data_IF_573587552685
#
_entry.id   IF_573587552685
#
_cell.length_a   1.000
_cell.length_b   1.000
_cell.length_c   1.000
_cell.angle_alpha   90.00
_cell.angle_beta   90.00
_cell.angle_gamma   90.00
#
_symmetry.space_group_name_H-M   'P 1'
#
loop_
_entity.id
_entity.type
_entity.pdbx_description
1 polymer ?
#
# COMPACT_ATOMS: atom_id res chain seq x y z
N UNK A 1 5.52 -13.21 -0.96
CA UNK A 1 5.42 -11.70 -0.52
C UNK A 1 6.43 -10.60 0.20
N UNK A 2 6.22 -11.59 1.22
CA UNK A 2 7.23 -10.68 2.80
C UNK A 2 8.34 -11.97 3.23
N UNK A 3 9.24 -10.92 2.76
CA UNK A 3 10.82 -11.54 3.20
C UNK A 3 11.09 -11.78 4.96
N UNK A 4 11.75 -12.52 4.76
CA UNK A 4 12.45 -12.76 6.12
C UNK A 4 12.86 -11.27 7.29
N UNK A 5 13.34 -10.16 6.38
CA UNK A 5 13.50 -8.95 7.37
C UNK A 5 11.99 -8.48 7.31
N UNK A 6 11.00 -8.75 7.14
CA UNK A 6 9.70 -7.96 7.65
C UNK A 6 9.46 -8.23 9.01
N UNK A 7 9.12 -6.45 9.90
CA UNK A 7 8.68 -6.57 11.22
C UNK A 7 7.20 -7.59 11.48
N UNK A 8 7.59 -7.90 12.07
CA UNK A 8 5.84 -8.62 12.66
C UNK A 8 5.35 -7.58 13.71
N UNK A 9 4.11 -7.62 13.33
CA UNK A 9 2.95 -6.29 14.19
C UNK A 9 3.38 -6.13 15.80
N UNK A 10 3.29 -7.31 16.34
CA UNK A 10 4.12 -7.35 17.99
C UNK A 10 5.65 -6.91 18.37
N UNK A 11 6.59 -6.95 17.12
CA UNK A 11 7.94 -6.28 17.18
C UNK A 11 7.72 -4.44 17.44
N UNK A 12 6.77 -4.21 16.71
CA UNK A 12 6.17 -2.55 16.66
C UNK A 12 5.22 -2.24 17.59
N UNK A 13 4.31 -2.81 17.95
CA UNK A 13 3.52 -2.90 19.68
C UNK A 13 2.81 -4.33 19.87
N UNK A 14 3.52 -4.54 21.16
CA UNK A 14 4.32 -5.51 21.90
C UNK A 14 2.79 -6.39 22.09
N UNK A 15 1.84 -5.43 22.00
CA UNK A 15 0.39 -5.93 22.44
C UNK A 15 -0.75 -6.09 21.31
N UNK A 16 -0.14 -5.97 20.07
CA UNK A 16 -0.95 -5.82 18.63
C UNK A 16 -1.98 -7.18 18.67
N UNK A 17 -3.08 -6.92 18.72
CA UNK A 17 -4.23 -7.79 17.97
C UNK A 17 -4.81 -8.04 16.80
N UNK A 18 -4.29 -6.61 16.06
CA UNK A 18 -5.19 -6.05 14.61
C UNK A 18 -3.74 -5.21 13.63
N UNK A 19 -4.24 -4.89 12.69
CA UNK A 19 -3.90 -4.60 11.93
C UNK A 19 -4.76 -3.79 10.65
N UNK A 20 -5.23 -2.68 11.55
CA UNK A 20 -6.08 -1.43 10.14
C UNK A 20 -5.14 -1.27 8.60
N UNK A 21 -5.70 -1.84 7.85
CA UNK A 21 -4.98 -1.33 6.54
C UNK A 21 -6.11 -0.28 5.96
N UNK A 22 -5.50 0.60 5.04
CA UNK A 22 -6.34 1.35 4.29
C UNK A 22 -5.70 2.07 3.07
N UNK A 23 -6.51 2.45 1.85
CA UNK A 23 -6.33 2.58 0.66
C UNK A 23 -6.75 4.45 0.82
N UNK A 24 -6.25 5.46 0.06
CA UNK A 24 -6.32 6.45 -0.06
C UNK A 24 -6.11 7.09 -1.90
N UNK A 25 -6.99 6.51 -2.41
CA UNK A 25 -6.50 6.75 -4.39
C UNK A 25 -6.67 8.28 -4.50
N UNK A 26 -5.40 8.27 -5.63
CA UNK A 26 -5.40 9.60 -6.14
C UNK A 26 -6.42 9.92 -6.72
N UNK A 27 -6.43 11.27 -7.10
CA UNK A 27 -7.40 12.24 -7.96
C UNK A 27 -7.28 11.19 -9.27
N UNK A 28 -8.29 11.27 -10.14
CA UNK A 28 -8.28 11.23 -11.80
C UNK A 28 -7.01 12.00 -12.50
N UNK A 29 -7.46 13.42 -12.28
CA UNK A 29 -6.79 14.32 -12.96
C UNK A 29 -4.80 13.85 -12.38
N UNK A 30 -4.50 13.72 -11.11
CA UNK A 30 -3.44 13.33 -10.56
C UNK A 30 -2.54 11.77 -11.43
N UNK A 31 -3.60 10.89 -11.01
CA UNK A 31 -3.12 9.54 -12.09
C UNK A 31 -3.33 9.70 -13.81
N UNK A 32 -3.84 10.87 -14.18
CA UNK A 32 -4.05 10.88 -16.01
C UNK A 32 -2.90 12.20 -16.45
N UNK A 33 -2.02 12.77 -15.36
CA UNK A 33 -1.31 13.71 -15.28
C UNK A 33 0.58 13.40 -16.13
N UNK A 34 0.98 12.03 -15.56
CA UNK A 34 2.06 11.44 -15.96
C UNK A 34 2.06 11.12 -18.06
N UNK A 35 0.57 11.12 -18.15
CA UNK A 35 0.67 10.53 -19.74
C UNK A 35 0.99 11.88 -20.91
N UNK A 36 0.59 13.17 -20.07
CA UNK A 36 0.31 14.27 -20.57
C UNK A 36 1.83 15.60 -20.41
N UNK A 37 2.04 15.22 -19.59
CA UNK A 37 3.56 16.01 -18.73
C UNK A 37 5.04 16.21 -19.54
N UNK A 38 5.86 16.41 -20.51
CA UNK A 38 6.83 16.79 -21.01
C UNK A 38 7.96 16.40 -19.83
N UNK A 39 7.66 17.19 -18.59
CA UNK A 39 8.85 17.59 -17.46
C UNK A 39 8.46 16.25 -16.17
N UNK A 40 7.96 15.29 -16.46
CA UNK A 40 7.56 14.10 -15.47
C UNK A 40 6.26 14.50 -14.85
N UNK A 41 6.00 13.43 -14.06
CA UNK A 41 4.71 13.93 -12.95
C UNK A 41 4.88 14.82 -11.90
N UNK A 42 5.12 16.13 -11.49
CA UNK A 42 5.40 16.54 -10.95
C UNK A 42 4.01 16.99 -9.64
N UNK A 43 2.93 16.65 -10.39
CA UNK A 43 1.32 16.94 -9.79
C UNK A 43 1.75 15.25 -8.54
N UNK A 44 1.88 14.25 -9.57
CA UNK A 44 2.28 12.59 -9.17
C UNK A 44 3.05 13.19 -7.34
N UNK A 45 4.44 13.85 -7.64
CA UNK A 45 5.26 14.01 -6.48
C UNK A 45 4.82 14.91 -5.40
N UNK A 46 3.82 15.62 -5.44
CA UNK A 46 3.45 16.75 -4.62
C UNK A 46 2.17 15.82 -4.09
N UNK A 47 1.18 15.09 -4.82
CA UNK A 47 0.22 14.30 -4.41
C UNK A 47 0.62 13.17 -3.55
N UNK A 48 1.44 12.36 -3.47
CA UNK A 48 2.65 11.74 -2.71
C UNK A 48 2.94 12.21 -1.46
N UNK A 49 3.75 13.50 -1.33
CA UNK A 49 4.10 14.20 -0.18
C UNK A 49 2.72 14.32 0.59
N UNK A 50 2.03 14.97 0.17
CA UNK A 50 0.71 15.63 0.86
C UNK A 50 -0.44 14.63 1.27
N UNK A 51 -0.01 13.57 0.59
CA UNK A 51 -0.66 12.28 1.47
C UNK A 51 0.27 11.92 2.52
N UNK A 52 1.41 11.54 2.33
CA UNK A 52 1.74 11.29 3.57
C UNK A 52 1.64 12.37 4.82
N UNK A 53 1.49 13.40 4.86
CA UNK A 53 1.30 14.13 5.44
C UNK A 53 -0.44 14.01 6.25
N UNK A 54 -1.35 13.75 5.29
CA UNK A 54 -2.45 13.13 5.61
C UNK A 54 -2.71 11.75 6.20
N UNK A 55 -1.58 11.04 6.18
CA UNK A 55 -1.57 9.62 7.02
C UNK A 55 -0.84 10.04 8.18
N UNK A 56 -0.14 10.68 8.85
CA UNK A 56 0.20 11.05 9.99
C UNK A 56 -1.30 11.89 10.62
N UNK A 57 -1.73 12.66 9.82
CA UNK A 57 -3.02 12.82 10.54
C UNK A 57 -4.10 12.36 10.71
N UNK A 58 -4.42 10.77 9.99
CA UNK A 58 -5.64 10.19 10.18
C UNK A 58 -5.19 8.94 11.18
N UNK A 59 -3.77 9.03 10.95
CA UNK A 59 -3.04 7.86 12.14
C UNK A 59 -3.50 8.32 13.54
N UNK A 60 -3.05 9.97 13.30
CA UNK A 60 -3.28 10.18 15.48
C UNK A 60 -4.66 10.36 15.43
N UNK A 61 -5.51 10.45 14.10
CA UNK A 61 -6.98 10.74 14.73
C UNK A 61 -7.67 9.06 15.36
N UNK A 62 -7.07 8.19 14.42
CA UNK A 62 -8.06 7.15 14.63
C UNK A 62 -6.74 6.43 15.64
N UNK A 63 -5.41 6.89 16.36
CA UNK A 63 -5.16 6.50 17.32
C UNK A 63 -5.73 7.34 18.80
N UNK A 64 -6.10 8.01 18.45
CA UNK A 64 -6.72 9.10 20.03
C UNK A 64 -8.42 8.49 20.18
N UNK A 65 -8.89 7.92 19.11
CA UNK A 65 -10.40 7.45 19.00
C UNK A 65 -9.90 5.83 20.03
N UNK A 66 -8.60 5.12 19.72
CA UNK A 66 -8.64 3.86 20.22
C UNK A 66 -8.20 3.58 21.86
N UNK A 67 -7.47 4.74 21.79
CA UNK A 67 -6.75 5.46 23.16
C UNK A 67 -7.59 5.86 24.08
N UNK A 68 -8.73 6.62 23.29
CA UNK A 68 -9.91 6.84 24.21
C UNK A 68 -11.01 6.02 25.04
N UNK A 69 -10.92 4.97 24.02
CA UNK A 69 -11.56 3.10 24.30
C UNK A 69 -10.65 2.43 25.18
N UNK A 70 -9.44 2.67 25.21
CA UNK A 70 -8.43 2.42 26.20
C UNK A 70 -7.63 1.14 25.64
N UNK A 71 -7.65 1.29 24.29
CA UNK A 71 -6.57 0.38 23.67
C UNK A 71 -5.62 0.94 23.07
N UNK A 72 -4.89 0.28 22.95
CA UNK A 72 -3.07 1.07 22.78
C UNK A 72 -3.31 0.72 20.90
N UNK A 73 -2.28 1.85 20.50
CA UNK A 73 -2.16 2.24 18.85
C UNK A 73 -0.69 2.40 18.53
N UNK A 74 -0.32 2.04 16.73
CA UNK A 74 0.61 2.69 16.27
C UNK A 74 0.37 2.82 15.44
N UNK A 75 0.15 3.93 14.28
CA UNK A 75 0.11 4.59 13.57
C UNK A 75 1.77 4.16 12.62
N UNK A 76 1.79 3.55 11.28
CA UNK A 76 3.35 3.44 11.19
C UNK A 76 2.99 4.14 9.54
N UNK A 77 3.98 4.76 9.52
CA UNK A 77 4.34 5.96 8.39
C UNK A 77 4.21 5.84 7.57
N UNK A 78 4.15 6.05 6.46
CA UNK A 78 3.53 5.90 5.10
C UNK A 78 4.68 5.98 4.42
N UNK A 79 5.93 6.49 4.89
CA UNK A 79 6.95 6.22 3.91
C UNK A 79 7.98 6.11 5.57
N UNK A 80 8.21 4.90 5.64
CA UNK A 80 9.21 4.39 7.09
C UNK A 80 10.65 3.98 6.56
N UNK A 81 10.89 3.94 7.71
CA UNK A 81 12.80 3.42 7.81
C UNK A 81 12.83 2.49 6.38
N UNK A 82 13.67 2.18 5.68
CA UNK A 82 14.13 1.53 4.90
C UNK A 82 16.24 1.37 4.44
N UNK A 83 16.51 0.29 4.50
CA UNK A 83 17.85 -0.22 4.09
C UNK A 83 18.31 0.78 2.79
N UNK A 84 19.12 1.33 2.87
CA UNK A 84 19.24 2.24 2.22
C UNK A 84 20.42 1.58 0.60
N UNK A 85 20.62 0.27 1.01
CA UNK A 85 21.51 -0.78 0.00
C UNK A 85 20.92 -1.59 -0.56
N UNK A 86 19.76 -1.85 0.41
CA UNK A 86 18.87 -3.10 -0.05
C UNK A 86 17.66 -2.54 -0.81
N UNK A 87 17.47 -1.32 -0.47
CA UNK A 87 15.80 -0.88 -0.84
C UNK A 87 15.10 -1.29 -0.46
N UNK A 88 15.08 -2.22 0.75
CA UNK A 88 14.44 -2.89 1.58
C UNK A 88 13.49 -2.27 2.59
N UNK A 89 11.99 -2.43 2.72
CA UNK A 89 11.21 -1.86 3.84
C UNK A 89 10.96 -2.91 4.58
N UNK A 90 11.37 -2.68 6.34
CA UNK A 90 10.98 -3.74 7.13
C UNK A 90 9.23 -3.53 7.27
N UNK A 91 8.25 -3.06 7.04
CA UNK A 91 7.00 -2.96 6.79
C UNK A 91 6.63 -2.89 5.40
N UNK A 92 5.26 -3.62 5.04
CA UNK A 92 5.40 -3.68 3.55
C UNK A 92 3.63 -2.89 3.47
N UNK A 93 3.08 -2.25 3.54
CA UNK A 93 1.07 -1.42 3.34
C UNK A 93 1.02 -2.25 2.39
N UNK A 94 1.56 -2.22 1.48
CA UNK A 94 0.92 -3.24 0.32
C UNK A 94 0.52 -4.41 0.67
N UNK A 95 1.67 -5.36 1.21
CA UNK A 95 1.41 -6.22 1.77
C UNK A 95 0.29 -6.79 3.29
N UNK A 96 0.11 -5.59 4.03
CA UNK A 96 -0.39 -5.50 4.25
C UNK A 96 -2.16 -5.32 4.45
N UNK A 97 -2.71 -4.53 3.34
CA UNK A 97 -3.49 -4.47 2.59
C UNK A 97 -4.15 -5.70 2.02
N UNK A 98 -3.37 -6.47 0.89
CA UNK A 98 -3.70 -7.73 0.34
C UNK A 98 -4.22 -8.10 1.81
N UNK A 99 -3.28 -8.99 2.89
CA UNK A 99 -4.21 -9.52 4.11
C UNK A 99 -5.06 -9.31 4.21
N UNK A 100 -5.39 -8.13 4.59
CA UNK A 100 -6.83 -7.10 4.51
C UNK A 100 -7.71 -7.39 3.89
N UNK A 101 -7.75 -7.84 2.43
CA UNK A 101 -8.78 -8.21 1.68
C UNK A 101 -9.13 -6.71 0.73
N UNK A 102 -8.06 -5.93 0.76
CA UNK A 102 -8.16 -4.30 0.21
C UNK A 102 -8.07 -4.51 -1.21
N UNK A 103 -7.23 -5.38 -1.67
CA UNK A 103 -7.11 -5.56 -3.05
C UNK A 103 -5.82 -7.23 -3.63
N UNK A 104 -5.68 -7.19 -4.55
CA UNK A 104 -4.59 -8.49 -4.97
C UNK A 104 -3.68 -7.56 -6.02
N UNK A 105 -2.55 -8.40 -5.84
CA UNK A 105 -1.29 -7.72 -6.47
C UNK A 105 -1.59 -8.32 -8.23
N UNK A 106 -1.25 -7.59 -8.92
CA UNK A 106 -1.02 -7.16 -10.24
C UNK A 106 0.02 -7.78 -10.69
N UNK A 107 0.06 -7.98 -12.07
CA UNK A 107 1.14 -8.37 -12.82
C UNK A 107 2.29 -7.44 -13.25
N UNK A 108 1.67 -6.32 -12.75
CA UNK A 108 2.75 -4.73 -12.35
C UNK A 108 3.01 -4.87 -11.04
N UNK A 109 2.99 -6.02 -9.88
CA UNK A 109 3.73 -5.96 -9.20
C UNK A 109 3.05 -5.06 -8.00
N UNK A 110 2.04 -4.11 -8.40
CA UNK A 110 1.13 -3.24 -7.82
C UNK A 110 -0.43 -3.98 -6.83
N UNK A 111 -0.57 -3.29 -5.73
CA UNK A 111 -1.47 -3.91 -5.28
C UNK A 111 -3.10 -3.04 -5.94
N UNK A 112 -3.95 -3.82 -6.69
CA UNK A 112 -5.19 -3.37 -7.06
C UNK A 112 -6.16 -3.36 -6.71
N UNK A 113 -6.84 -2.46 -5.88
CA UNK A 113 -7.95 -2.30 -4.96
C UNK A 113 -8.88 -2.23 -6.15
N UNK A 114 -10.27 -2.32 -5.36
CA UNK A 114 -11.46 -1.41 -5.88
C UNK A 114 -11.66 -0.06 -6.73
N UNK A 115 -10.57 0.57 -6.24
CA UNK A 115 -10.10 2.01 -6.79
C UNK A 115 -9.08 2.18 -7.77
N UNK A 116 -8.77 0.82 -8.12
CA UNK A 116 -7.51 0.62 -8.64
C UNK A 116 -6.09 0.43 -7.70
N UNK A 117 -4.98 1.08 -8.84
CA UNK A 117 -3.96 0.91 -7.67
C UNK A 117 -2.89 2.35 -7.92
N UNK A 118 -3.84 3.47 -8.22
CA UNK A 118 -3.31 4.87 -8.34
C UNK A 118 -3.18 5.52 -6.70
N UNK A 119 -2.72 5.53 -5.82
CA UNK A 119 -2.99 5.94 -4.71
C UNK A 119 -2.10 5.14 -3.93
N UNK A 120 -2.17 5.56 -2.24
CA UNK A 120 -1.13 4.72 -1.20
C UNK A 120 -1.84 3.87 -0.05
N UNK A 121 -1.36 3.46 0.21
CA UNK A 121 -1.66 2.61 1.38
C UNK A 121 -1.02 2.82 2.62
N UNK A 122 -1.52 2.86 3.74
CA UNK A 122 -1.33 3.19 5.34
C UNK A 122 -2.02 1.75 6.21
N UNK A 123 -1.22 1.78 7.25
CA UNK A 123 -1.57 1.26 8.70
C UNK A 123 -1.51 1.38 10.05
N UNK A 124 -1.90 0.97 10.64
CA UNK A 124 -2.12 1.20 11.85
C UNK A 124 -2.40 -0.17 12.53
N UNK A 125 -1.74 -0.70 13.93
CA UNK A 125 -1.75 -1.50 14.90
C UNK A 125 -2.71 -0.85 15.72
N UNK A 126 -3.14 -2.10 16.17
CA UNK A 126 -3.87 -1.86 17.57
C UNK A 126 -4.36 -2.98 18.68
N UNK A 127 -4.18 -3.04 19.71
CA UNK A 127 -4.89 -3.80 20.30
C UNK A 127 -6.27 -4.26 20.47
N UNK A 128 -7.01 -3.27 20.28
CA UNK A 128 -8.55 -3.56 19.85
C UNK A 128 -9.25 -4.54 19.26
N UNK A 129 -9.57 -5.05 19.68
CA UNK A 129 -10.34 -6.75 19.11
C UNK A 129 -11.35 -6.69 17.90
N UNK A 130 -11.01 -5.64 17.13
CA UNK A 130 -11.55 -5.58 15.72
C UNK A 130 -12.12 -6.65 15.40
N UNK A 131 -12.82 -6.85 14.81
CA UNK A 131 -13.94 -7.81 13.59
C UNK A 131 -12.75 -7.95 12.32
N UNK A 132 -11.99 -9.00 11.87
CA UNK A 132 -11.05 -9.24 11.24
C UNK A 132 -12.12 -9.76 9.74
N UNK A 133 -11.87 -8.80 8.71
CA UNK A 133 -12.02 -9.06 7.22
C UNK A 133 -11.91 -10.31 6.31
N UNK A 134 -11.92 -11.44 6.78
CA UNK A 134 -11.83 -12.71 6.08
C UNK A 134 -11.95 -13.02 4.84
N UNK A 135 -12.64 -11.93 4.05
CA UNK A 135 -12.91 -11.98 2.20
C UNK A 135 -11.55 -11.95 1.70
N UNK A 136 -11.10 -12.49 1.04
CA UNK A 136 -10.27 -12.12 -0.29
C UNK A 136 -10.51 -11.12 -1.35
N UNK A 137 -9.94 -10.74 -1.82
CA UNK A 137 -10.34 -9.14 -2.38
C UNK A 137 -10.16 -9.98 -3.95
N UNK A 138 -10.58 -9.83 -4.72
CA UNK A 138 -10.65 -10.20 -6.10
C UNK A 138 -9.07 -9.86 -7.02
N UNK A 139 -9.29 -10.58 -7.79
CA UNK A 139 -7.69 -10.50 -8.67
C UNK A 139 -8.39 -9.56 -9.99
N UNK A 140 -8.43 -8.57 -9.79
CA UNK A 140 -8.65 -7.84 -11.04
C UNK A 140 -7.57 -7.19 -12.24
N UNK A 141 -6.77 -7.48 -11.78
CA UNK A 141 -5.76 -8.02 -12.89
C UNK A 141 -5.83 -8.67 -14.44
N UNK A 142 -6.23 -7.82 -15.74
CA UNK A 142 -6.39 -8.05 -16.65
C UNK A 142 -6.02 -9.33 -17.32
N UNK A 143 -4.67 -8.72 -17.49
CA UNK A 143 -3.82 -10.05 -17.54
C UNK A 143 -3.63 -11.39 -16.68
N UNK A 144 -3.99 -11.68 -15.33
CA UNK A 144 -4.33 -12.86 -14.35
C UNK A 144 -6.01 -13.49 -15.11
N UNK A 145 -6.66 -12.50 -15.15
CA UNK A 145 -7.89 -13.35 -15.92
C UNK A 145 -8.06 -13.99 -17.00
N UNK A 146 -7.15 -13.45 -18.24
CA UNK A 146 -7.39 -13.85 -19.06
C UNK A 146 -6.26 -13.47 -20.04
N UNK A 147 -5.19 -13.33 -19.94
CA UNK A 147 -4.47 -12.48 -21.07
C UNK A 147 -4.33 -11.26 -21.41
N UNK A 148 -5.46 -10.73 -21.44
CA UNK A 148 -5.87 -9.71 -22.87
C UNK A 148 -4.89 -7.86 -22.37
N UNK A 149 -4.50 -8.30 -20.89
CA UNK A 149 -3.56 -6.85 -20.96
C UNK A 149 -2.07 -7.19 -20.73
N UNK A 150 -1.10 -6.46 -21.04
CA UNK A 150 -0.11 -6.71 -20.36
C UNK A 150 1.11 -5.04 -20.94
N UNK A 151 0.07 -4.40 -20.54
CA UNK A 151 1.13 -2.74 -20.57
C UNK A 151 2.00 -2.61 -19.63
N UNK A 152 2.32 -3.13 -18.25
CA UNK A 152 2.66 -2.98 -17.52
C UNK A 152 4.44 -3.71 -17.87
N UNK A 153 4.21 -4.77 -18.82
CA UNK A 153 5.48 -4.91 -19.50
C UNK A 153 6.04 -4.08 -20.62
N UNK A 154 5.02 -4.17 -21.61
CA UNK A 154 5.12 -3.44 -22.40
C UNK A 154 6.08 -1.99 -22.76
N UNK A 155 5.51 -1.39 -21.47
CA UNK A 155 6.12 -0.11 -21.04
C UNK A 155 6.71 0.25 -20.21
N UNK A 156 7.55 -1.10 -19.66
CA UNK A 156 8.57 -0.94 -18.48
C UNK A 156 9.94 -0.55 -19.23
N UNK A 157 10.30 0.80 -19.29
CA UNK A 157 11.27 1.33 -19.80
C UNK A 157 12.65 0.81 -19.46
N UNK A 158 12.94 -0.24 -18.64
CA UNK A 158 13.68 -0.75 -18.20
C UNK A 158 13.91 -2.61 -18.36
N UNK A 159 12.46 -2.90 -18.66
CA UNK A 159 12.43 -4.59 -18.92
C UNK A 159 12.42 -4.94 -17.80
N UNK A 160 12.10 -4.24 -16.78
CA UNK A 160 12.47 -5.36 -15.11
C UNK A 160 10.91 -5.84 -14.91
N UNK A 161 10.29 -5.38 -15.18
CA UNK A 161 8.62 -6.45 -15.53
C UNK A 161 8.12 -7.10 -16.63
N UNK A 162 8.58 -8.24 -16.18
CA UNK A 162 7.94 -9.69 -17.20
C UNK A 162 6.93 -10.00 -16.85
N UNK A 163 6.10 -10.91 -17.88
CA UNK A 163 5.10 -11.93 -17.31
C UNK A 163 5.25 -12.70 -16.03
N UNK A 164 6.34 -13.38 -15.53
CA UNK A 164 6.42 -14.30 -14.69
C UNK A 164 7.32 -14.02 -13.76
N UNK A 165 8.32 -13.27 -13.90
CA UNK A 165 9.75 -12.30 -12.49
C UNK A 165 9.52 -11.13 -12.90
N UNK A 166 10.41 -10.61 -11.96
CA UNK A 166 10.80 -9.09 -11.81
C UNK A 166 12.35 -9.34 -11.64
N UNK A 167 13.02 -8.26 -11.83
CA UNK A 167 14.46 -7.95 -11.99
C UNK A 167 14.81 -6.78 -11.03
#
# INVERSE_FOLDING_TARGET
>A
IIGPWHLEPRELLPDAQRVISYFVPFTRSVVQDPRRSEGGPAVWGESYIVLNDYFDQIGRAVSALLEGEGYSSHPIAGTHTYDPKDLKSMWSHRSAAAIAGLGAFGANRMLITEKGSGGRFCTILTSAPLTVNTEQAEDRCLYHKNGSCGLCFRNCPVGALKPDSFD
#
